data_IF_337932862027
#
_entry.id   IF_337932862027
#
_cell.length_a   1.000
_cell.length_b   1.000
_cell.length_c   1.000
_cell.angle_alpha   90.00
_cell.angle_beta   90.00
_cell.angle_gamma   90.00
#
_symmetry.space_group_name_H-M   'P 1'
#
loop_
_entity.id
_entity.type
_entity.pdbx_description
1 polymer ?
2 polymer ?
3 non-polymer ?
4 water ?
#
# COMPACT_ATOMS: atom_id res chain seq x y z
N UNK A 3 -25.09 8.90 -2.49
CA UNK A 3 -24.64 8.44 -1.14
C UNK A 3 -23.54 7.40 -1.27
N UNK A 4 -22.99 6.98 -0.13
CA UNK A 4 -21.96 5.93 -0.12
C UNK A 4 -22.60 4.54 -0.28
N UNK A 5 -23.92 4.46 -0.15
CA UNK A 5 -24.66 3.25 -0.52
C UNK A 5 -24.66 3.03 -2.02
N UNK A 6 -24.72 4.11 -2.80
CA UNK A 6 -24.71 4.03 -4.27
C UNK A 6 -23.31 4.15 -4.88
N UNK A 7 -22.28 4.29 -4.06
CA UNK A 7 -20.90 4.33 -4.55
C UNK A 7 -20.55 2.99 -5.19
N UNK A 8 -19.79 3.03 -6.28
CA UNK A 8 -19.33 1.82 -6.96
C UNK A 8 -18.02 1.33 -6.34
N UNK A 9 -18.13 0.33 -5.47
CA UNK A 9 -16.95 -0.24 -4.80
C UNK A 9 -16.23 -1.27 -5.68
N UNK A 10 -16.88 -1.69 -6.76
CA UNK A 10 -16.32 -2.70 -7.66
C UNK A 10 -15.57 -2.12 -8.85
N UNK A 11 -15.12 -0.88 -8.77
CA UNK A 11 -14.32 -0.27 -9.82
C UNK A 11 -13.22 0.60 -9.22
N UNK A 12 -12.15 0.82 -10.00
CA UNK A 12 -11.07 1.72 -9.60
C UNK A 12 -11.45 3.18 -9.83
N UNK A 13 -11.04 4.05 -8.91
CA UNK A 13 -11.42 5.46 -8.90
C UNK A 13 -10.21 6.38 -8.90
N UNK A 14 -10.47 7.66 -9.16
CA UNK A 14 -9.44 8.68 -9.15
C UNK A 14 -9.26 9.20 -7.75
N UNK A 15 -8.16 9.90 -7.53
CA UNK A 15 -7.90 10.59 -6.28
C UNK A 15 -9.09 11.45 -5.87
N UNK A 16 -9.55 12.29 -6.78
CA UNK A 16 -10.64 13.23 -6.48
C UNK A 16 -11.93 12.51 -6.09
N UNK A 17 -12.22 11.41 -6.75
CA UNK A 17 -13.41 10.61 -6.41
C UNK A 17 -13.31 9.99 -5.02
N UNK A 18 -12.11 9.55 -4.65
CA UNK A 18 -11.88 9.02 -3.31
C UNK A 18 -12.00 10.12 -2.25
N UNK A 19 -11.48 11.30 -2.55
CA UNK A 19 -11.57 12.43 -1.63
C UNK A 19 -13.03 12.89 -1.44
N UNK A 20 -13.81 12.90 -2.52
CA UNK A 20 -15.22 13.22 -2.44
C UNK A 20 -15.95 12.17 -1.62
N UNK A 21 -15.56 10.90 -1.80
CA UNK A 21 -16.11 9.79 -1.01
C UNK A 21 -15.88 10.00 0.48
N UNK A 22 -14.69 10.46 0.86
CA UNK A 22 -14.38 10.75 2.26
C UNK A 22 -15.36 11.75 2.83
N UNK A 23 -15.62 12.82 2.07
CA UNK A 23 -16.49 13.89 2.54
C UNK A 23 -17.91 13.39 2.70
N UNK A 24 -18.35 12.55 1.78
CA UNK A 24 -19.69 11.98 1.82
C UNK A 24 -19.84 11.06 3.04
N UNK A 25 -18.83 10.24 3.30
CA UNK A 25 -18.86 9.30 4.40
C UNK A 25 -18.92 10.01 5.75
N UNK A 26 -18.18 11.11 5.86
CA UNK A 26 -18.15 11.93 7.07
C UNK A 26 -19.48 12.63 7.28
N UNK A 27 -20.05 13.16 6.20
CA UNK A 27 -21.36 13.83 6.26
C UNK A 27 -22.47 12.87 6.72
N UNK A 28 -22.37 11.61 6.31
CA UNK A 28 -23.37 10.60 6.64
C UNK A 28 -23.23 10.02 8.05
N UNK A 29 -22.00 10.03 8.58
CA UNK A 29 -21.68 9.42 9.87
C UNK A 29 -20.82 10.34 10.72
N UNK A 30 -21.30 11.56 11.00
CA UNK A 30 -20.48 12.56 11.71
C UNK A 30 -20.14 12.20 13.15
N UNK A 31 -20.89 11.30 13.77
CA UNK A 31 -20.59 10.84 15.13
C UNK A 31 -19.50 9.75 15.15
N UNK A 32 -19.20 9.16 14.00
CA UNK A 32 -18.26 8.04 13.94
C UNK A 32 -16.97 8.35 13.19
N UNK A 33 -17.04 9.17 12.14
CA UNK A 33 -15.86 9.40 11.31
C UNK A 33 -15.60 10.89 11.10
N UNK A 34 -14.33 11.26 11.14
CA UNK A 34 -13.88 12.61 10.86
C UNK A 34 -12.68 12.58 9.94
N UNK A 35 -12.51 13.65 9.18
CA UNK A 35 -11.43 13.76 8.20
C UNK A 35 -10.34 14.68 8.74
N UNK A 36 -9.13 14.15 8.80
CA UNK A 36 -7.97 14.90 9.24
C UNK A 36 -7.05 15.11 8.05
N UNK A 37 -6.46 16.29 7.94
CA UNK A 37 -5.35 16.51 7.01
C UNK A 37 -4.06 16.39 7.81
N UNK A 38 -3.23 15.41 7.46
CA UNK A 38 -1.96 15.18 8.16
C UNK A 38 -0.78 15.90 7.51
N UNK A 39 -1.00 16.48 6.34
CA UNK A 39 0.04 17.18 5.64
C UNK A 39 -0.35 17.53 4.22
N UNK A 40 0.61 18.01 3.46
CA UNK A 40 0.42 18.38 2.06
C UNK A 40 1.52 17.75 1.23
N UNK A 41 1.14 17.09 0.14
CA UNK A 41 2.09 16.34 -0.68
C UNK A 41 3.14 17.23 -1.34
N UNK A 42 4.15 16.61 -1.94
CA UNK A 42 5.17 17.37 -2.65
C UNK A 42 4.55 18.30 -3.67
N UNK A 43 3.54 17.81 -4.38
CA UNK A 43 2.88 18.58 -5.44
C UNK A 43 1.70 19.42 -4.95
N UNK A 44 1.56 19.58 -3.64
CA UNK A 44 0.59 20.47 -3.05
C UNK A 44 -0.82 19.93 -2.81
N UNK A 45 -0.97 18.61 -2.79
CA UNK A 45 -2.27 18.00 -2.53
C UNK A 45 -2.46 17.71 -1.05
N UNK A 46 -3.67 17.89 -0.53
CA UNK A 46 -3.93 17.50 0.86
C UNK A 46 -3.76 15.99 1.03
N UNK A 47 -3.20 15.59 2.17
CA UNK A 47 -3.05 14.18 2.55
C UNK A 47 -4.06 13.95 3.66
N UNK A 48 -4.98 13.00 3.46
CA UNK A 48 -6.10 12.81 4.36
C UNK A 48 -6.12 11.46 5.07
N UNK A 49 -6.43 11.50 6.35
CA UNK A 49 -6.67 10.30 7.15
C UNK A 49 -8.09 10.39 7.70
N UNK A 50 -8.80 9.26 7.70
CA UNK A 50 -10.10 9.18 8.35
C UNK A 50 -9.93 8.61 9.75
N UNK A 51 -10.45 9.31 10.75
CA UNK A 51 -10.48 8.80 12.11
C UNK A 51 -11.84 8.20 12.38
N UNK A 52 -11.87 6.93 12.75
CA UNK A 52 -13.07 6.24 13.21
C UNK A 52 -13.00 6.11 14.73
N UNK A 53 -13.98 6.68 15.42
CA UNK A 53 -13.96 6.74 16.87
C UNK A 53 -15.38 6.92 17.42
N UNK A 54 -15.65 6.30 18.58
CA UNK A 54 -16.89 6.56 19.32
C UNK A 54 -16.67 7.49 20.52
N UNK A 55 -15.51 8.12 20.59
CA UNK A 55 -15.22 9.11 21.60
C UNK A 55 -14.07 8.69 22.49
N UNK A 56 -14.22 8.94 23.78
CA UNK A 56 -13.22 8.55 24.77
C UNK A 56 -12.03 9.47 24.82
N UNK A 57 -11.03 9.08 25.60
CA UNK A 57 -9.80 9.83 25.75
C UNK A 57 -8.58 8.90 25.60
N UNK A 58 -7.69 9.26 24.70
CA UNK A 58 -6.45 8.52 24.51
C UNK A 58 -6.69 7.04 24.25
N UNK A 59 -7.72 6.73 23.47
CA UNK A 59 -8.02 5.33 23.21
C UNK A 59 -6.89 4.72 22.39
N UNK A 60 -6.49 3.49 22.72
CA UNK A 60 -5.47 2.80 21.93
C UNK A 60 -5.87 2.77 20.46
N UNK A 61 -4.91 3.02 19.55
CA UNK A 61 -5.23 3.29 18.14
C UNK A 61 -4.64 2.26 17.18
N UNK A 62 -5.33 2.06 16.06
CA UNK A 62 -4.86 1.20 14.98
C UNK A 62 -4.62 2.08 13.77
N UNK A 63 -3.41 2.04 13.24
CA UNK A 63 -3.07 2.76 12.04
C UNK A 63 -3.15 1.80 10.85
N UNK A 64 -3.77 2.26 9.75
CA UNK A 64 -3.79 1.49 8.50
C UNK A 64 -3.42 2.42 7.36
N UNK A 65 -2.33 2.14 6.67
CA UNK A 65 -2.00 2.91 5.48
C UNK A 65 -2.08 2.05 4.25
N UNK A 66 -2.65 2.62 3.21
CA UNK A 66 -2.79 1.99 1.93
C UNK A 66 -2.25 2.94 0.88
N UNK A 67 -1.83 2.39 -0.26
CA UNK A 67 -1.41 3.19 -1.39
C UNK A 67 -0.12 3.97 -1.22
N UNK A 68 0.78 3.53 -0.33
CA UNK A 68 2.09 4.19 -0.24
C UNK A 68 2.84 4.02 -1.57
N UNK A 69 2.61 2.88 -2.22
CA UNK A 69 3.16 2.60 -3.54
C UNK A 69 2.01 2.73 -4.53
N UNK A 70 2.08 3.75 -5.37
CA UNK A 70 0.92 4.22 -6.13
C UNK A 70 0.31 3.20 -7.08
N UNK A 71 1.15 2.37 -7.70
CA UNK A 71 0.66 1.39 -8.69
C UNK A 71 -0.17 0.25 -8.12
N UNK A 72 -0.14 0.10 -6.80
CA UNK A 72 -0.81 -1.00 -6.12
C UNK A 72 -2.30 -0.68 -5.90
N UNK A 73 -3.01 -0.53 -7.02
CA UNK A 73 -4.36 0.02 -7.05
C UNK A 73 -5.37 -0.76 -6.20
N UNK A 74 -5.14 -2.05 -6.04
CA UNK A 74 -6.00 -2.87 -5.18
C UNK A 74 -6.02 -2.35 -3.74
N UNK A 75 -4.95 -1.68 -3.31
CA UNK A 75 -4.88 -1.21 -1.93
C UNK A 75 -5.77 -0.01 -1.69
N UNK A 76 -5.71 0.99 -2.56
CA UNK A 76 -6.56 2.18 -2.40
C UNK A 76 -8.03 1.75 -2.49
N UNK A 77 -8.33 0.85 -3.43
CA UNK A 77 -9.69 0.34 -3.63
C UNK A 77 -10.19 -0.39 -2.39
N UNK A 78 -9.32 -1.18 -1.77
CA UNK A 78 -9.62 -1.88 -0.52
C UNK A 78 -9.83 -0.87 0.61
N UNK A 79 -9.05 0.21 0.61
CA UNK A 79 -9.18 1.25 1.60
C UNK A 79 -10.55 1.91 1.57
N UNK A 80 -11.05 2.16 0.38
CA UNK A 80 -12.38 2.76 0.23
C UNK A 80 -13.43 1.78 0.78
N UNK A 81 -13.29 0.51 0.44
CA UNK A 81 -14.23 -0.51 0.92
C UNK A 81 -14.20 -0.63 2.45
N UNK A 82 -12.99 -0.61 3.03
CA UNK A 82 -12.80 -0.65 4.48
C UNK A 82 -13.54 0.50 5.16
N UNK A 83 -13.38 1.71 4.62
CA UNK A 83 -14.00 2.89 5.20
C UNK A 83 -15.51 2.71 5.31
N UNK A 84 -16.13 2.24 4.24
CA UNK A 84 -17.57 1.98 4.25
C UNK A 84 -17.92 0.84 5.23
N UNK A 85 -17.13 -0.24 5.18
CA UNK A 85 -17.34 -1.41 6.03
C UNK A 85 -17.37 -1.03 7.52
N UNK A 86 -16.47 -0.13 7.94
CA UNK A 86 -16.42 0.30 9.34
C UNK A 86 -17.73 0.96 9.77
N UNK A 87 -18.30 1.78 8.90
CA UNK A 87 -19.58 2.45 9.20
C UNK A 87 -20.77 1.50 9.10
N UNK A 88 -20.63 0.43 8.33
CA UNK A 88 -21.71 -0.55 8.17
C UNK A 88 -21.79 -1.51 9.36
N UNK A 89 -20.64 -1.96 9.85
CA UNK A 89 -20.59 -3.02 10.83
C UNK A 89 -20.55 -2.51 12.26
N UNK A 90 -20.20 -1.24 12.46
CA UNK A 90 -20.28 -0.68 13.81
C UNK A 90 -21.75 -0.68 14.26
N UNK A 91 -22.00 -1.27 15.44
CA UNK A 91 -23.33 -1.42 15.96
C UNK A 91 -24.03 -2.72 15.57
N UNK A 92 -23.40 -3.52 14.71
CA UNK A 92 -23.99 -4.77 14.21
C UNK A 92 -23.14 -5.95 14.63
N UNK A 93 -21.92 -6.01 14.10
CA UNK A 93 -20.94 -7.05 14.44
C UNK A 93 -20.45 -6.78 15.86
N UNK A 94 -20.77 -7.67 16.82
CA UNK A 94 -20.35 -7.46 18.21
C UNK A 94 -18.85 -7.32 18.44
N UNK A 95 -18.04 -8.10 17.72
CA UNK A 95 -16.59 -8.02 17.83
C UNK A 95 -16.08 -6.65 17.35
N UNK A 96 -16.55 -6.20 16.19
CA UNK A 96 -16.08 -4.93 15.64
C UNK A 96 -16.60 -3.75 16.45
N UNK A 97 -17.82 -3.89 16.96
CA UNK A 97 -18.40 -2.85 17.80
C UNK A 97 -17.56 -2.69 19.05
N UNK A 98 -17.13 -3.81 19.62
CA UNK A 98 -16.31 -3.82 20.82
C UNK A 98 -14.94 -3.18 20.55
N UNK A 99 -14.38 -3.43 19.38
CA UNK A 99 -13.12 -2.80 18.99
C UNK A 99 -13.25 -1.27 18.94
N UNK A 100 -14.32 -0.76 18.32
CA UNK A 100 -14.47 0.69 18.15
C UNK A 100 -14.99 1.38 19.41
N UNK A 101 -15.53 0.61 20.35
CA UNK A 101 -15.93 1.12 21.65
C UNK A 101 -14.73 1.26 22.60
N UNK A 102 -13.62 0.63 22.25
CA UNK A 102 -12.41 0.67 23.08
C UNK A 102 -11.19 1.26 22.38
N UNK A 103 -11.29 1.43 21.06
CA UNK A 103 -10.14 1.81 20.24
C UNK A 103 -10.57 2.74 19.12
N UNK A 104 -9.61 3.52 18.62
CA UNK A 104 -9.79 4.34 17.43
C UNK A 104 -9.04 3.71 16.28
N UNK A 105 -9.56 3.89 15.06
CA UNK A 105 -8.90 3.43 13.85
C UNK A 105 -8.60 4.64 12.98
N UNK A 106 -7.37 4.74 12.49
CA UNK A 106 -6.96 5.80 11.60
C UNK A 106 -6.61 5.17 10.26
N UNK A 107 -7.33 5.56 9.20
CA UNK A 107 -7.25 4.94 7.89
C UNK A 107 -6.75 5.94 6.85
N UNK A 108 -5.60 5.68 6.24
CA UNK A 108 -5.07 6.52 5.17
C UNK A 108 -5.19 5.76 3.85
N UNK A 109 -6.21 6.11 3.06
CA UNK A 109 -6.55 5.37 1.85
C UNK A 109 -5.54 5.60 0.73
N UNK A 110 -5.03 6.83 0.62
CA UNK A 110 -4.07 7.21 -0.42
C UNK A 110 -2.87 7.90 0.21
N UNK A 111 -1.88 7.09 0.59
CA UNK A 111 -0.73 7.57 1.33
C UNK A 111 0.22 8.36 0.41
N UNK A 112 0.19 8.05 -0.88
CA UNK A 112 1.03 8.71 -1.89
C UNK A 112 0.12 9.27 -2.99
N UNK A 113 -0.57 10.39 -2.71
CA UNK A 113 -1.53 10.95 -3.67
C UNK A 113 -0.93 11.43 -5.00
N UNK A 114 0.27 12.00 -4.99
CA UNK A 114 0.92 12.45 -6.23
C UNK A 114 1.20 11.27 -7.14
N UNK A 115 1.72 10.19 -6.57
CA UNK A 115 1.96 8.97 -7.33
C UNK A 115 0.66 8.41 -7.88
N UNK A 116 -0.40 8.45 -7.08
CA UNK A 116 -1.69 7.88 -7.48
C UNK A 116 -2.22 8.60 -8.73
N UNK A 117 -2.26 9.93 -8.67
CA UNK A 117 -2.67 10.75 -9.82
C UNK A 117 -1.84 10.40 -11.05
N UNK A 118 -0.53 10.26 -10.84
CA UNK A 118 0.42 9.98 -11.92
C UNK A 118 0.17 8.62 -12.56
N UNK A 119 -0.23 7.62 -11.77
CA UNK A 119 -0.53 6.29 -12.32
C UNK A 119 -1.78 6.31 -13.20
N UNK A 120 -2.66 7.27 -12.94
CA UNK A 120 -3.89 7.40 -13.70
C UNK A 120 -3.68 8.13 -15.04
N UNK A 121 -2.77 9.11 -15.07
CA UNK A 121 -2.63 9.99 -16.23
C UNK A 121 -1.37 9.83 -17.07
N UNK A 122 -0.34 9.16 -16.56
CA UNK A 122 0.95 9.06 -17.25
C UNK A 122 1.65 7.70 -17.22
N UNK A 123 1.71 7.08 -16.04
CA UNK A 123 2.52 5.88 -15.84
C UNK A 123 1.87 4.97 -14.80
N UNK A 124 1.10 4.01 -15.31
CA UNK A 124 0.35 3.03 -14.50
C UNK A 124 1.23 2.23 -13.54
N UNK A 125 2.50 2.04 -13.88
CA UNK A 125 3.42 1.27 -13.05
C UNK A 125 4.35 2.10 -12.17
N UNK A 126 4.01 3.36 -11.93
CA UNK A 126 4.79 4.23 -11.06
C UNK A 126 4.61 3.81 -9.60
N UNK A 127 5.73 3.72 -8.87
CA UNK A 127 5.79 3.25 -7.49
C UNK A 127 6.07 4.37 -6.49
N UNK A 128 6.97 5.27 -6.86
CA UNK A 128 7.58 6.22 -5.92
C UNK A 128 6.70 7.45 -5.67
N UNK A 129 7.18 8.36 -4.83
CA UNK A 129 6.58 9.69 -4.72
C UNK A 129 6.93 10.46 -5.99
N UNK A 130 6.62 11.75 -6.04
CA UNK A 130 6.96 12.59 -7.18
C UNK A 130 7.84 13.80 -6.80
N UNK A 131 8.59 13.68 -5.71
CA UNK A 131 9.53 14.74 -5.33
C UNK A 131 10.67 14.87 -6.34
N UNK A 132 11.15 16.09 -6.55
CA UNK A 132 12.25 16.34 -7.49
C UNK A 132 13.37 17.13 -6.79
N UNK A 133 14.46 17.34 -7.50
CA UNK A 133 15.59 18.15 -7.01
C UNK A 133 16.18 19.02 -8.12
N UNK A 136 18.02 16.57 -9.70
CA UNK A 136 18.03 15.37 -10.54
C UNK A 136 17.05 15.52 -11.71
N UNK A 137 17.32 14.77 -12.78
CA UNK A 137 16.35 14.59 -13.86
C UNK A 137 15.54 13.30 -13.64
N UNK A 138 15.92 12.52 -12.63
CA UNK A 138 15.12 11.37 -12.18
C UNK A 138 14.17 11.85 -11.07
N UNK A 139 13.02 11.20 -10.94
CA UNK A 139 11.96 11.69 -10.05
C UNK A 139 11.57 10.67 -8.99
N UNK A 140 11.35 11.14 -7.78
CA UNK A 140 10.65 10.38 -6.76
C UNK A 140 11.54 9.55 -5.86
N UNK A 141 10.97 9.19 -4.70
CA UNK A 141 11.63 8.41 -3.66
C UNK A 141 10.68 7.25 -3.33
N UNK A 142 11.25 6.09 -3.03
CA UNK A 142 10.47 4.97 -2.51
C UNK A 142 10.04 5.30 -1.10
N UNK A 143 8.76 5.64 -0.91
CA UNK A 143 8.29 6.07 0.41
C UNK A 143 8.36 4.94 1.44
N UNK A 144 8.41 3.68 1.00
CA UNK A 144 8.69 2.56 1.91
C UNK A 144 10.17 2.17 2.06
N UNK A 145 11.06 3.11 1.71
CA UNK A 145 12.48 3.04 2.05
C UNK A 145 12.94 4.32 2.78
N UNK A 146 12.00 5.22 3.07
CA UNK A 146 12.32 6.56 3.60
C UNK A 146 12.20 6.68 5.12
N UNK A 147 11.74 5.63 5.80
CA UNK A 147 11.49 5.71 7.24
C UNK A 147 12.77 5.53 8.05
N UNK A 148 12.75 5.99 9.30
CA UNK A 148 13.93 6.02 10.16
C UNK A 148 14.09 4.69 10.90
N UNK A 149 14.28 3.63 10.13
CA UNK A 149 14.56 2.30 10.67
C UNK A 149 15.51 1.63 9.68
N UNK A 150 16.80 1.64 9.99
CA UNK A 150 17.82 1.23 9.03
C UNK A 150 17.86 2.12 7.80
N UNK A 151 17.48 3.39 7.94
CA UNK A 151 17.50 4.29 6.78
C UNK A 151 18.89 4.31 6.13
N UNK A 152 18.92 4.15 4.80
CA UNK A 152 20.15 4.27 4.05
C UNK A 152 21.04 3.02 4.10
N UNK A 153 20.59 2.00 4.83
CA UNK A 153 21.33 0.77 4.98
C UNK A 153 20.89 -0.22 3.90
N UNK A 154 21.59 -1.35 3.85
CA UNK A 154 21.31 -2.41 2.87
C UNK A 154 19.82 -2.73 2.87
N UNK A 155 19.26 -2.90 1.67
CA UNK A 155 17.82 -3.07 1.50
C UNK A 155 17.14 -1.87 0.83
N UNK A 156 17.94 -0.89 0.41
CA UNK A 156 17.45 0.21 -0.42
C UNK A 156 18.55 0.62 -1.39
N UNK A 157 18.20 1.45 -2.36
CA UNK A 157 19.16 1.96 -3.33
C UNK A 157 19.52 3.40 -3.03
N UNK A 158 20.78 3.74 -3.29
CA UNK A 158 21.28 5.10 -3.15
C UNK A 158 21.17 5.89 -4.48
N UNK A 159 20.77 5.20 -5.55
CA UNK A 159 20.63 5.84 -6.86
C UNK A 159 19.25 6.51 -6.98
N UNK A 160 19.20 7.81 -7.29
CA UNK A 160 17.92 8.53 -7.43
C UNK A 160 16.98 7.98 -8.50
N UNK A 161 17.52 7.29 -9.51
CA UNK A 161 16.72 6.70 -10.58
C UNK A 161 16.15 5.34 -10.21
N UNK A 162 16.56 4.81 -9.06
CA UNK A 162 16.15 3.48 -8.63
C UNK A 162 14.74 3.48 -8.10
N UNK A 163 14.06 2.34 -8.26
CA UNK A 163 12.72 2.16 -7.74
C UNK A 163 12.68 2.03 -6.22
N UNK A 164 13.81 1.66 -5.60
CA UNK A 164 13.92 1.60 -4.13
C UNK A 164 14.82 2.69 -3.56
N UNK A 165 14.93 3.82 -4.25
CA UNK A 165 15.72 4.96 -3.77
C UNK A 165 15.21 5.42 -2.40
N UNK A 166 16.11 5.53 -1.42
CA UNK A 166 15.71 5.84 -0.04
C UNK A 166 15.42 7.33 0.18
N UNK A 167 15.87 8.19 -0.73
CA UNK A 167 15.77 9.63 -0.54
C UNK A 167 16.99 10.24 0.13
N UNK A 168 16.94 11.55 0.32
CA UNK A 168 18.09 12.33 0.78
C UNK A 168 18.41 12.07 2.24
N UNK A 169 17.36 11.87 3.03
CA UNK A 169 17.47 11.65 4.47
C UNK A 169 16.16 11.03 4.96
N UNK A 170 16.19 10.39 6.13
CA UNK A 170 14.99 9.78 6.69
C UNK A 170 13.90 10.84 6.84
N UNK A 171 12.69 10.48 6.46
CA UNK A 171 11.52 11.39 6.48
C UNK A 171 11.63 12.59 5.53
N UNK A 172 12.50 12.51 4.52
CA UNK A 172 12.60 13.58 3.53
C UNK A 172 11.28 13.77 2.79
N UNK A 173 10.55 12.68 2.60
CA UNK A 173 9.29 12.71 1.88
C UNK A 173 8.20 13.14 2.84
N UNK A 174 7.49 14.20 2.50
CA UNK A 174 6.44 14.75 3.35
C UNK A 174 5.31 13.73 3.61
N UNK A 175 5.14 12.82 2.67
CA UNK A 175 4.14 11.76 2.78
C UNK A 175 4.49 10.81 3.93
N UNK A 176 5.78 10.64 4.20
CA UNK A 176 6.23 9.83 5.33
C UNK A 176 6.31 10.66 6.63
N UNK A 177 6.94 11.83 6.56
CA UNK A 177 7.08 12.71 7.72
C UNK A 177 5.72 13.02 8.35
N UNK A 178 4.69 13.19 7.51
CA UNK A 178 3.35 13.49 7.98
C UNK A 178 2.79 12.37 8.86
N UNK A 179 3.00 11.12 8.46
CA UNK A 179 2.56 9.98 9.27
C UNK A 179 3.37 9.91 10.56
N UNK A 180 4.69 10.03 10.44
CA UNK A 180 5.59 9.98 11.58
C UNK A 180 5.19 11.01 12.63
N UNK A 181 5.04 12.27 12.21
CA UNK A 181 4.60 13.34 13.12
C UNK A 181 3.27 12.99 13.76
N UNK A 182 2.32 12.54 12.96
CA UNK A 182 0.97 12.26 13.48
C UNK A 182 0.99 11.15 14.52
N UNK A 183 1.67 10.04 14.21
CA UNK A 183 1.71 8.87 15.07
C UNK A 183 2.48 9.13 16.35
N UNK A 184 3.62 9.80 16.24
CA UNK A 184 4.42 10.12 17.42
C UNK A 184 3.71 11.13 18.33
N UNK A 185 3.06 12.13 17.74
CA UNK A 185 2.33 13.14 18.52
C UNK A 185 1.07 12.56 19.17
N UNK A 186 0.48 11.54 18.55
CA UNK A 186 -0.68 10.85 19.13
C UNK A 186 -0.24 10.10 20.40
N UNK A 187 0.80 9.28 20.27
CA UNK A 187 1.46 8.65 21.40
C UNK A 187 0.89 7.34 21.93
N UNK A 188 -0.21 6.87 21.35
CA UNK A 188 -0.85 5.64 21.81
C UNK A 188 -1.39 4.75 20.70
N UNK A 189 -0.57 4.52 19.67
CA UNK A 189 -0.89 3.51 18.67
C UNK A 189 -0.45 2.14 19.16
N UNK A 190 -1.32 1.15 19.02
CA UNK A 190 -1.03 -0.22 19.41
C UNK A 190 -0.85 -1.17 18.23
N UNK A 191 -1.41 -0.81 17.07
CA UNK A 191 -1.20 -1.55 15.82
C UNK A 191 -0.93 -0.61 14.66
N UNK A 192 -0.17 -1.12 13.68
CA UNK A 192 0.25 -0.36 12.52
C UNK A 192 0.29 -1.34 11.34
N UNK A 193 -0.64 -1.18 10.42
CA UNK A 193 -0.85 -2.11 9.31
C UNK A 193 -0.63 -1.40 7.99
N UNK A 194 0.41 -1.81 7.27
CA UNK A 194 0.73 -1.26 5.96
C UNK A 194 0.23 -2.20 4.88
N UNK A 195 -0.59 -1.68 3.98
CA UNK A 195 -1.25 -2.50 2.96
C UNK A 195 -0.64 -2.24 1.58
N UNK A 196 -0.09 -3.31 1.03
CA UNK A 196 0.56 -3.32 -0.27
C UNK A 196 -0.02 -4.43 -1.15
N UNK A 197 0.43 -4.49 -2.40
CA UNK A 197 0.26 -5.67 -3.25
C UNK A 197 1.52 -5.79 -4.12
N UNK A 198 1.80 -6.96 -4.71
CA UNK A 198 1.01 -8.19 -4.59
C UNK A 198 1.91 -9.32 -4.07
N UNK A 199 1.29 -10.47 -3.79
CA UNK A 199 1.97 -11.75 -3.54
C UNK A 199 1.22 -12.68 -2.57
N UNK A 200 0.23 -12.14 -1.87
CA UNK A 200 -0.60 -12.88 -0.92
C UNK A 200 0.24 -13.32 0.27
N UNK A 201 0.73 -12.32 1.00
CA UNK A 201 1.60 -12.51 2.16
C UNK A 201 1.16 -11.65 3.32
N UNK A 202 1.42 -12.11 4.54
CA UNK A 202 1.25 -11.31 5.74
C UNK A 202 2.58 -11.31 6.46
N UNK A 203 3.16 -10.13 6.59
CA UNK A 203 4.54 -9.97 7.00
C UNK A 203 4.62 -9.21 8.31
N UNK A 204 5.56 -9.60 9.17
CA UNK A 204 5.89 -8.86 10.37
C UNK A 204 7.37 -8.44 10.28
N UNK A 205 7.85 -7.57 11.16
CA UNK A 205 9.23 -7.10 11.06
C UNK A 205 10.25 -8.21 11.40
N UNK A 206 11.51 -8.07 11.03
CA UNK A 206 12.03 -6.90 10.32
C UNK A 206 12.29 -7.17 8.84
N UNK A 207 12.31 -6.10 8.07
CA UNK A 207 12.90 -6.10 6.75
C UNK A 207 14.38 -5.76 6.78
N UNK A 208 14.81 -4.85 7.65
CA UNK A 208 16.16 -4.28 7.53
C UNK A 208 17.25 -5.11 8.17
N UNK A 209 16.86 -6.04 9.02
CA UNK A 209 17.81 -6.86 9.75
C UNK A 209 17.32 -8.30 9.92
N UNK A 210 18.25 -9.24 9.96
CA UNK A 210 17.93 -10.65 10.20
C UNK A 210 17.66 -10.94 11.67
N UNK A 211 17.99 -10.00 12.55
CA UNK A 211 17.63 -10.11 13.97
C UNK A 211 16.12 -10.31 14.12
N UNK A 212 15.72 -11.34 14.85
CA UNK A 212 14.31 -11.62 15.09
C UNK A 212 13.77 -10.64 16.11
N UNK A 213 12.53 -10.18 15.91
CA UNK A 213 11.89 -9.29 16.87
C UNK A 213 11.65 -10.03 18.18
N UNK A 214 11.72 -9.31 19.31
CA UNK A 214 11.36 -9.88 20.62
C UNK A 214 10.00 -10.57 20.65
N UNK A 215 9.04 -10.04 19.89
CA UNK A 215 7.67 -10.54 19.90
C UNK A 215 7.37 -11.52 18.76
N UNK A 216 8.41 -12.17 18.23
CA UNK A 216 8.27 -13.02 17.05
C UNK A 216 7.23 -14.13 17.24
N UNK A 217 7.28 -14.83 18.36
CA UNK A 217 6.36 -15.95 18.61
C UNK A 217 4.91 -15.49 18.57
N UNK A 218 4.60 -14.38 19.23
CA UNK A 218 3.23 -13.85 19.26
C UNK A 218 2.77 -13.34 17.90
N UNK A 219 3.57 -12.51 17.24
CA UNK A 219 3.18 -11.97 15.94
C UNK A 219 3.07 -13.05 14.88
N UNK A 220 3.91 -14.06 14.96
CA UNK A 220 3.84 -15.20 14.06
C UNK A 220 2.52 -15.97 14.26
N UNK A 221 2.13 -16.16 15.52
CA UNK A 221 0.84 -16.82 15.83
C UNK A 221 -0.35 -15.98 15.37
N UNK A 222 -0.28 -14.66 15.58
CA UNK A 222 -1.33 -13.75 15.11
C UNK A 222 -1.43 -13.82 13.59
N UNK A 223 -0.29 -13.81 12.91
CA UNK A 223 -0.25 -13.90 11.44
C UNK A 223 -0.90 -15.20 10.95
N UNK A 224 -0.57 -16.31 11.60
CA UNK A 224 -1.13 -17.62 11.24
C UNK A 224 -2.67 -17.59 11.33
N UNK A 225 -3.19 -17.04 12.42
CA UNK A 225 -4.63 -16.96 12.64
C UNK A 225 -5.33 -16.06 11.62
N UNK A 226 -4.72 -14.91 11.33
CA UNK A 226 -5.27 -13.94 10.40
C UNK A 226 -5.31 -14.51 8.98
N UNK A 227 -4.27 -15.26 8.63
CA UNK A 227 -4.16 -15.90 7.32
C UNK A 227 -5.24 -16.98 7.16
N UNK A 228 -5.51 -17.72 8.24
CA UNK A 228 -6.56 -18.75 8.23
C UNK A 228 -7.94 -18.13 8.05
N UNK A 229 -8.18 -17.00 8.71
CA UNK A 229 -9.45 -16.29 8.60
C UNK A 229 -9.66 -15.77 7.19
N UNK A 230 -8.61 -15.17 6.61
CA UNK A 230 -8.64 -14.66 5.25
C UNK A 230 -9.01 -15.77 4.26
N UNK A 231 -8.38 -16.93 4.44
CA UNK A 231 -8.58 -18.08 3.54
C UNK A 231 -10.00 -18.62 3.59
N UNK A 232 -10.68 -18.47 4.71
CA UNK A 232 -11.98 -19.10 4.91
C UNK A 232 -13.06 -18.64 3.92
N UNK A 233 -12.95 -17.40 3.44
CA UNK A 233 -13.99 -16.81 2.59
C UNK A 233 -14.03 -17.42 1.18
N UNK A 234 -12.92 -17.29 0.46
CA UNK A 234 -12.81 -17.74 -0.93
C UNK A 234 -11.67 -18.73 -1.20
N UNK A 235 -10.97 -19.14 -0.15
CA UNK A 235 -9.89 -20.11 -0.28
C UNK A 235 -8.53 -19.53 -0.67
N UNK A 236 -8.42 -18.21 -0.59
CA UNK A 236 -7.19 -17.53 -0.98
C UNK A 236 -6.05 -17.86 -0.01
N UNK A 237 -4.93 -18.35 -0.56
CA UNK A 237 -3.82 -18.85 0.24
C UNK A 237 -2.73 -17.77 0.41
N UNK A 238 -2.47 -17.44 1.67
CA UNK A 238 -1.43 -16.50 2.05
C UNK A 238 -0.30 -17.24 2.76
N UNK A 239 0.93 -16.81 2.53
CA UNK A 239 2.04 -17.21 3.39
C UNK A 239 2.36 -16.06 4.33
N UNK A 240 3.17 -16.34 5.34
CA UNK A 240 3.52 -15.36 6.37
C UNK A 240 4.90 -15.58 6.96
N UNK A 241 5.43 -14.53 7.57
CA UNK A 241 6.77 -14.54 8.11
C UNK A 241 7.32 -13.14 8.19
N UNK A 242 8.58 -13.00 8.61
CA UNK A 242 9.25 -11.70 8.65
C UNK A 242 9.49 -11.23 7.22
N UNK A 243 9.59 -9.91 7.02
CA UNK A 243 9.83 -9.36 5.69
C UNK A 243 11.12 -9.93 5.10
N UNK A 244 12.20 -9.92 5.87
CA UNK A 244 13.53 -10.28 5.34
C UNK A 244 13.64 -11.76 4.93
N UNK A 245 12.93 -12.64 5.64
CA UNK A 245 12.97 -14.08 5.35
C UNK A 245 11.95 -14.49 4.30
N UNK A 246 10.94 -13.65 4.05
CA UNK A 246 9.82 -14.01 3.18
C UNK A 246 9.90 -13.39 1.79
N UNK A 247 10.33 -12.14 1.68
CA UNK A 247 10.47 -11.50 0.37
C UNK A 247 11.90 -11.07 0.07
N UNK A 248 12.48 -10.26 0.94
CA UNK A 248 13.82 -9.70 0.73
C UNK A 248 14.16 -8.72 1.84
N UNK A 249 15.46 -8.46 2.00
CA UNK A 249 15.89 -7.37 2.88
C UNK A 249 15.37 -6.05 2.32
N UNK A 250 14.77 -5.27 3.20
CA UNK A 250 14.22 -3.96 2.87
C UNK A 250 14.46 -3.01 4.05
N UNK A 251 15.09 -1.86 3.78
CA UNK A 251 15.41 -0.91 4.82
C UNK A 251 14.51 0.33 4.75
N UNK A 252 14.53 1.14 5.80
CA UNK A 252 13.70 2.34 5.84
C UNK A 252 12.22 2.07 5.64
N UNK A 253 11.74 0.95 6.19
CA UNK A 253 10.37 0.52 5.98
C UNK A 253 9.41 0.88 7.10
N UNK A 254 8.13 0.95 6.75
CA UNK A 254 7.11 1.50 7.65
C UNK A 254 6.90 0.70 8.94
N UNK A 255 6.72 -0.61 8.84
CA UNK A 255 6.47 -1.42 10.03
C UNK A 255 7.73 -1.70 10.87
N UNK A 256 8.90 -1.59 10.25
CA UNK A 256 10.14 -1.67 11.00
C UNK A 256 10.23 -0.44 11.92
N UNK A 257 9.88 0.71 11.36
CA UNK A 257 9.87 1.96 12.13
C UNK A 257 8.79 1.92 13.22
N UNK A 258 7.57 1.53 12.86
CA UNK A 258 6.47 1.53 13.82
C UNK A 258 6.74 0.57 14.99
N UNK A 259 7.26 -0.62 14.67
CA UNK A 259 7.64 -1.60 15.69
C UNK A 259 8.73 -1.03 16.62
N UNK A 260 9.71 -0.35 16.04
CA UNK A 260 10.77 0.26 16.84
C UNK A 260 10.28 1.42 17.72
N UNK A 261 9.12 2.00 17.39
CA UNK A 261 8.48 3.03 18.22
C UNK A 261 7.70 2.41 19.38
N UNK A 262 7.59 1.10 19.40
CA UNK A 262 6.89 0.39 20.45
C UNK A 262 5.49 -0.03 20.05
N UNK A 263 5.19 0.09 18.76
CA UNK A 263 3.88 -0.32 18.27
C UNK A 263 3.98 -1.80 17.89
N UNK A 264 3.48 -2.65 18.79
CA UNK A 264 3.78 -4.08 18.75
C UNK A 264 3.18 -4.80 17.56
N UNK A 265 1.90 -4.53 17.31
CA UNK A 265 1.16 -5.26 16.29
C UNK A 265 1.35 -4.57 14.95
N UNK A 266 2.55 -4.73 14.39
CA UNK A 266 2.96 -4.06 13.15
C UNK A 266 3.11 -5.12 12.07
N UNK A 267 2.28 -5.01 11.03
CA UNK A 267 2.22 -5.97 9.95
C UNK A 267 2.10 -5.29 8.59
N UNK A 268 2.68 -5.91 7.57
CA UNK A 268 2.50 -5.49 6.19
C UNK A 268 1.78 -6.59 5.41
N UNK A 269 0.64 -6.24 4.81
CA UNK A 269 -0.10 -7.14 3.94
C UNK A 269 0.40 -6.97 2.50
N UNK A 270 0.46 -8.07 1.77
CA UNK A 270 0.64 -8.05 0.32
C UNK A 270 -0.60 -8.75 -0.23
N UNK A 271 -1.47 -7.99 -0.89
CA UNK A 271 -2.77 -8.50 -1.34
C UNK A 271 -2.66 -9.32 -2.63
N UNK A 272 -3.80 -9.68 -3.22
CA UNK A 272 -3.84 -10.45 -4.47
C UNK A 272 -3.10 -9.74 -5.60
N UNK A 273 -2.61 -10.46 -6.61
CA UNK A 273 -2.65 -11.93 -6.68
C UNK A 273 -1.24 -12.49 -6.46
N UNK A 274 -0.86 -13.58 -7.15
CA UNK A 274 0.49 -14.12 -7.03
C UNK A 274 1.34 -13.93 -8.28
N UNK A 275 0.88 -13.08 -9.21
CA UNK A 275 1.67 -12.77 -10.41
C UNK A 275 0.93 -12.80 -11.74
N UNK A 276 -0.25 -13.40 -11.79
CA UNK A 276 -1.00 -13.51 -13.05
C UNK A 276 -1.26 -12.12 -13.62
N UNK A 277 -1.86 -11.27 -12.79
CA UNK A 277 -2.11 -9.88 -13.12
C UNK A 277 -1.16 -8.92 -12.41
N UNK A 278 -0.63 -9.35 -11.26
CA UNK A 278 0.31 -8.54 -10.49
C UNK A 278 -0.35 -7.25 -9.99
N UNK A 279 0.26 -6.12 -10.34
CA UNK A 279 -0.30 -4.82 -9.97
C UNK A 279 -1.56 -4.46 -10.75
N UNK A 280 -1.77 -5.12 -11.88
CA UNK A 280 -2.88 -4.81 -12.78
C UNK A 280 -4.10 -5.71 -12.48
N UNK A 281 -4.40 -5.89 -11.18
CA UNK A 281 -5.48 -6.76 -10.76
C UNK A 281 -6.82 -6.23 -11.30
N UNK A 282 -7.60 -7.08 -11.99
CA UNK A 282 -8.90 -6.66 -12.55
C UNK A 282 -9.86 -6.17 -11.48
N UNK A 283 -10.68 -5.17 -11.81
CA UNK A 283 -11.61 -4.55 -10.86
C UNK A 283 -12.62 -5.56 -10.29
N UNK A 284 -12.89 -6.62 -11.03
CA UNK A 284 -13.81 -7.66 -10.59
C UNK A 284 -13.34 -8.40 -9.33
N UNK A 285 -12.05 -8.30 -9.02
CA UNK A 285 -11.49 -8.88 -7.79
C UNK A 285 -11.39 -7.88 -6.63
N UNK A 286 -11.82 -6.63 -6.81
CA UNK A 286 -11.73 -5.64 -5.74
C UNK A 286 -12.50 -6.07 -4.49
N UNK A 287 -13.80 -6.31 -4.66
CA UNK A 287 -14.67 -6.66 -3.54
C UNK A 287 -14.25 -7.97 -2.82
N UNK A 288 -14.05 -9.07 -3.55
CA UNK A 288 -13.60 -10.31 -2.91
C UNK A 288 -12.26 -10.17 -2.16
N UNK A 289 -11.33 -9.42 -2.74
CA UNK A 289 -10.05 -9.13 -2.07
C UNK A 289 -10.25 -8.35 -0.77
N UNK A 290 -11.10 -7.32 -0.82
CA UNK A 290 -11.31 -6.45 0.35
C UNK A 290 -12.01 -7.21 1.48
N UNK A 291 -13.01 -7.99 1.11
CA UNK A 291 -13.76 -8.84 2.04
C UNK A 291 -12.85 -9.78 2.83
N UNK A 292 -12.03 -10.55 2.11
CA UNK A 292 -11.15 -11.53 2.74
C UNK A 292 -10.06 -10.83 3.56
N UNK A 293 -9.56 -9.71 3.05
CA UNK A 293 -8.52 -8.97 3.74
C UNK A 293 -9.06 -8.43 5.06
N UNK A 294 -10.31 -7.98 5.05
CA UNK A 294 -10.97 -7.47 6.26
C UNK A 294 -11.01 -8.54 7.36
N UNK A 295 -11.26 -9.79 7.00
CA UNK A 295 -11.24 -10.89 7.96
C UNK A 295 -9.86 -11.04 8.60
N UNK A 296 -8.80 -10.89 7.81
CA UNK A 296 -7.45 -10.89 8.32
C UNK A 296 -7.14 -9.71 9.25
N UNK A 297 -7.59 -8.53 8.84
CA UNK A 297 -7.35 -7.30 9.61
C UNK A 297 -8.13 -7.35 10.93
N UNK A 298 -9.39 -7.77 10.87
CA UNK A 298 -10.21 -7.92 12.06
C UNK A 298 -9.59 -8.89 13.07
N UNK A 299 -8.99 -9.96 12.59
CA UNK A 299 -8.32 -10.94 13.45
C UNK A 299 -7.16 -10.28 14.21
N UNK A 300 -6.39 -9.44 13.51
CA UNK A 300 -5.30 -8.72 14.16
C UNK A 300 -5.85 -7.72 15.17
N UNK A 301 -6.90 -6.98 14.81
CA UNK A 301 -7.50 -6.00 15.71
C UNK A 301 -8.04 -6.67 16.97
N UNK A 302 -8.62 -7.84 16.82
CA UNK A 302 -9.18 -8.59 17.95
C UNK A 302 -8.10 -9.03 18.92
N UNK A 303 -6.93 -9.39 18.39
CA UNK A 303 -5.82 -9.77 19.25
C UNK A 303 -5.25 -8.54 19.96
N UNK A 304 -5.27 -7.39 19.29
CA UNK A 304 -4.79 -6.14 19.88
C UNK A 304 -5.65 -5.77 21.08
N UNK A 305 -6.98 -5.92 20.96
CA UNK A 305 -7.91 -5.51 22.00
C UNK A 305 -7.90 -6.51 23.15
N UNK B 1 -10.35 8.49 -16.90
CA UNK B 1 -10.33 8.82 -18.36
C UNK B 1 -10.70 7.59 -19.20
N UNK B 2 -10.84 7.79 -20.51
CA UNK B 2 -11.28 6.72 -21.40
C UNK B 2 -10.33 5.52 -21.35
N UNK B 3 -9.03 5.80 -21.35
CA UNK B 3 -8.00 4.77 -21.31
C UNK B 3 -8.20 3.81 -20.15
N UNK B 4 -8.25 4.37 -18.95
CA UNK B 4 -8.39 3.60 -17.73
C UNK B 4 -9.79 2.97 -17.62
N UNK B 5 -10.82 3.68 -18.05
CA UNK B 5 -12.20 3.22 -17.94
C UNK B 5 -12.47 2.02 -18.84
N UNK B 6 -11.70 1.90 -19.91
CA UNK B 6 -11.79 0.79 -20.86
C UNK B 6 -10.98 -0.43 -20.40
N UNK B 7 -10.22 -0.26 -19.33
CA UNK B 7 -9.51 -1.35 -18.68
C UNK B 7 -8.01 -1.36 -18.90
N UNK B 8 -7.47 -0.24 -19.37
CA UNK B 8 -6.05 -0.16 -19.76
C UNK B 8 -5.34 0.86 -18.88
N UNK B 9 -4.21 1.36 -19.33
CA UNK B 9 -3.44 2.27 -18.51
C UNK B 9 -2.51 3.12 -19.34
N UNK B 10 -2.15 4.26 -18.77
CA UNK B 10 -1.21 5.18 -19.38
C UNK B 10 0.21 4.72 -19.12
N UNK B 11 1.06 4.78 -20.14
CA UNK B 11 2.49 4.53 -19.98
C UNK B 11 3.28 5.49 -20.85
N UNK B 12 4.49 5.84 -20.41
CA UNK B 12 5.41 6.61 -21.27
C UNK B 12 5.57 5.93 -22.64
N UNK B 13 5.71 6.74 -23.68
CA UNK B 13 5.84 6.21 -25.05
C UNK B 13 6.99 5.22 -25.12
N UNK B 14 8.07 5.51 -24.39
CA UNK B 14 9.25 4.65 -24.38
C UNK B 14 9.04 3.28 -23.69
N UNK B 15 7.95 3.15 -22.92
CA UNK B 15 7.57 1.90 -22.26
C UNK B 15 6.40 1.19 -22.94
N UNK B 16 5.91 1.73 -24.05
CA UNK B 16 4.79 1.12 -24.76
C UNK B 16 5.11 1.03 -26.22
N UNK B 17 5.52 -0.15 -26.69
CA UNK B 17 5.81 -0.32 -28.12
C UNK B 17 4.59 -0.01 -28.96
N UNK B 18 4.83 0.37 -30.21
CA UNK B 18 3.77 0.76 -31.13
C UNK B 18 2.64 -0.27 -31.19
N UNK B 19 2.98 -1.55 -31.15
CA UNK B 19 2.00 -2.61 -31.32
C UNK B 19 1.04 -2.71 -30.13
N UNK B 20 1.48 -2.18 -28.98
CA UNK B 20 0.67 -2.18 -27.75
C UNK B 20 -0.04 -0.85 -27.50
N UNK B 21 0.17 0.14 -28.36
CA UNK B 21 -0.46 1.45 -28.15
C UNK B 21 -1.94 1.41 -28.50
N UNK B 22 -2.73 2.18 -27.76
CA UNK B 22 -4.16 2.31 -27.99
C UNK B 22 -4.50 3.78 -28.23
N UNK B 23 -5.65 4.02 -28.86
CA UNK B 23 -6.06 5.37 -29.23
C UNK B 23 -6.86 6.06 -28.14
N UNK B 24 -7.09 5.36 -27.03
CA UNK B 24 -7.97 5.88 -25.98
C UNK B 24 -7.35 7.09 -25.29
N UNK B 25 -8.22 7.98 -24.84
CA UNK B 25 -7.81 9.30 -24.38
C UNK B 25 -7.58 9.45 -22.89
N UNK B 26 -6.92 10.55 -22.53
CA UNK B 26 -6.76 10.98 -21.15
C UNK B 26 -5.34 11.00 -20.63
N UNK B 27 -4.42 10.34 -21.34
CA UNK B 27 -3.01 10.26 -20.95
C UNK B 27 -2.25 11.43 -21.54
N UNK B 28 -1.31 11.98 -20.78
CA UNK B 28 -0.37 12.93 -21.37
C UNK B 28 0.89 12.19 -21.84
N UNK B 29 0.86 10.87 -21.73
CA UNK B 29 1.83 10.00 -22.39
C UNK B 29 1.12 9.29 -23.56
N UNK B 30 0.81 7.99 -23.43
CA UNK B 30 -0.03 7.27 -24.39
C UNK B 30 -0.79 6.17 -23.66
N UNK B 31 -2.00 5.87 -24.11
CA UNK B 31 -2.72 4.72 -23.60
C UNK B 31 -2.07 3.44 -24.13
N UNK B 32 -1.89 2.47 -23.25
CA UNK B 32 -1.19 1.22 -23.57
C UNK B 32 -2.02 0.01 -23.20
N UNK B 33 -1.99 -1.00 -24.07
CA UNK B 33 -2.56 -2.30 -23.73
C UNK B 33 -1.49 -3.06 -22.95
N UNK B 34 -1.55 -2.97 -21.62
CA UNK B 34 -0.50 -3.56 -20.77
C UNK B 34 -0.46 -5.09 -20.83
N UNK B 35 -1.55 -5.71 -21.26
CA UNK B 35 -1.60 -7.16 -21.51
C UNK B 35 -0.67 -7.62 -22.66
N UNK B 36 -0.27 -6.70 -23.53
CA UNK B 36 0.60 -7.01 -24.66
C UNK B 36 2.07 -6.69 -24.41
N UNK B 37 2.41 -6.25 -23.20
CA UNK B 37 3.79 -5.91 -22.87
C UNK B 37 4.60 -7.14 -22.50
N UNK B 38 5.87 -7.12 -22.88
CA UNK B 38 6.84 -8.16 -22.50
C UNK B 38 8.08 -7.51 -21.91
N UNK B 39 8.86 -8.30 -21.19
CA UNK B 39 10.11 -7.82 -20.62
C UNK B 39 9.92 -7.37 -19.19
N UNK B 40 11.01 -6.94 -18.57
CA UNK B 40 11.02 -6.69 -17.13
C UNK B 40 10.14 -5.51 -16.72
N UNK B 41 10.42 -4.33 -17.26
CA UNK B 41 9.67 -3.12 -16.92
C UNK B 41 8.18 -3.27 -17.25
N UNK B 42 7.88 -3.96 -18.34
CA UNK B 42 6.50 -4.17 -18.77
C UNK B 42 5.68 -5.01 -17.82
N UNK B 43 6.35 -5.88 -17.06
CA UNK B 43 5.67 -6.70 -16.05
C UNK B 43 5.77 -6.13 -14.64
N UNK B 44 6.13 -4.84 -14.52
CA UNK B 44 6.22 -4.17 -13.22
C UNK B 44 7.53 -4.41 -12.49
N UNK B 45 8.54 -4.86 -13.22
CA UNK B 45 9.84 -5.16 -12.64
C UNK B 45 10.87 -4.08 -12.90
N UNK B 46 12.03 -4.27 -12.28
CA UNK B 46 13.17 -3.37 -12.44
C UNK B 46 14.42 -4.22 -12.56
N UNK B 47 15.25 -3.91 -13.56
CA UNK B 47 16.52 -4.61 -13.72
C UNK B 47 17.47 -4.19 -12.59
N UNK B 48 18.04 -5.20 -11.93
CA UNK B 48 18.97 -5.01 -10.82
C UNK B 48 20.17 -5.93 -10.98
N UNK B 49 21.29 -5.59 -10.33
CA UNK B 49 22.46 -6.50 -10.33
C UNK B 49 22.13 -7.81 -9.65
N UNK B 50 22.84 -8.88 -10.01
CA UNK B 50 22.53 -10.22 -9.53
C UNK B 50 22.65 -10.36 -8.01
N UNK B 51 23.53 -9.58 -7.40
CA UNK B 51 23.75 -9.70 -5.96
C UNK B 51 22.71 -8.98 -5.11
N UNK B 52 21.76 -8.27 -5.73
CA UNK B 52 20.70 -7.62 -4.97
C UNK B 52 19.64 -8.63 -4.56
N UNK B 53 19.37 -8.72 -3.26
CA UNK B 53 18.34 -9.63 -2.76
C UNK B 53 16.98 -9.11 -3.21
N UNK B 54 16.23 -9.95 -3.91
CA UNK B 54 14.94 -9.55 -4.42
C UNK B 54 14.03 -10.72 -4.78
N UNK B 55 12.77 -10.39 -5.03
CA UNK B 55 11.83 -11.33 -5.64
C UNK B 55 11.99 -11.26 -7.16
N UNK B 56 12.68 -12.24 -7.71
CA UNK B 56 12.98 -12.26 -9.14
C UNK B 56 11.79 -12.72 -9.99
N UNK B 57 11.54 -12.03 -11.09
CA UNK B 57 10.64 -12.50 -12.15
C UNK B 57 11.52 -13.17 -13.17
N UNK B 58 11.81 -14.45 -12.95
CA UNK B 58 12.83 -15.14 -13.74
C UNK B 58 12.54 -15.13 -15.25
N UNK B 59 11.28 -15.20 -15.62
CA UNK B 59 10.89 -15.20 -17.05
C UNK B 59 11.28 -13.91 -17.78
N UNK B 60 11.46 -12.82 -17.05
CA UNK B 60 11.84 -11.53 -17.62
C UNK B 60 13.28 -11.12 -17.36
N UNK B 61 14.04 -11.93 -16.63
CA UNK B 61 15.41 -11.55 -16.29
C UNK B 61 16.33 -11.44 -17.51
N UNK B 62 16.10 -12.25 -18.54
CA UNK B 62 16.93 -12.18 -19.75
C UNK B 62 16.87 -10.81 -20.43
N UNK B 63 15.72 -10.13 -20.35
CA UNK B 63 15.55 -8.79 -20.93
C UNK B 63 16.44 -7.74 -20.26
N UNK B 64 16.92 -8.04 -19.05
CA UNK B 64 17.83 -7.17 -18.31
C UNK B 64 19.28 -7.28 -18.73
N UNK B 65 19.62 -8.34 -19.46
CA UNK B 65 20.95 -8.52 -20.01
C UNK B 65 21.98 -8.96 -18.98
N UNK B 66 23.25 -8.85 -19.38
CA UNK B 66 24.38 -9.39 -18.62
C UNK B 66 24.51 -8.76 -17.23
N UNK B 67 24.66 -9.62 -16.23
CA UNK B 67 24.88 -9.19 -14.86
C UNK B 67 23.66 -8.63 -14.16
N UNK B 68 22.49 -8.72 -14.80
CA UNK B 68 21.27 -8.17 -14.25
C UNK B 68 20.16 -9.20 -14.27
N UNK B 69 19.19 -8.98 -13.38
CA UNK B 69 18.01 -9.82 -13.26
C UNK B 69 16.78 -8.92 -13.02
N UNK B 70 15.60 -9.46 -13.27
CA UNK B 70 14.36 -8.72 -13.10
C UNK B 70 13.80 -8.91 -11.70
N UNK B 71 13.71 -7.82 -10.95
CA UNK B 71 13.16 -7.80 -9.60
C UNK B 71 11.82 -7.08 -9.60
N UNK B 72 10.84 -7.61 -8.86
CA UNK B 72 9.58 -6.90 -8.67
C UNK B 72 9.46 -6.46 -7.22
N UNK B 73 9.36 -5.15 -7.02
CA UNK B 73 9.28 -4.54 -5.70
C UNK B 73 7.80 -4.44 -5.32
N UNK B 74 7.48 -4.94 -4.13
CA UNK B 74 6.09 -5.15 -3.73
C UNK B 74 5.57 -4.07 -2.79
X LIG C 1 4.41 -1.88 -2.04
X LIG D 1 -9.53 9.75 -15.52
X LIG E 1 -7.25 16.30 -7.37
X LIG F 1 -24.16 4.38 6.92
X LIG G 1 -5.03 -13.69 19.00
#
# INVERSE_FOLDING_TARGET
>A
ARSTNTFNYATYHTLDEIYDFMDLLVAEHPQLVSKLQIGRSYEGRPIYVLKFSTGGSNRPAIWIDLGIHSREWITQATGVWFAKKFTEDYGQDPSFTAILDSMDIFLEIVTNPDGFAFTHSQNRLWRKTRSVTSSSLCVGVDANRNWDAGFGKAGASSSPCSETYHGKYANSEVEVKSIVDFVKDHGNFKAFLSIHSYSQLLLYPYGYTTQSIPDKTELNQVAKSAVAALKSLYGTSYKYGSIITTIYQASGGSIDWSYNQGIKYSFTFELRDTGRYGFLLPASQIIPTAQETWLGVLTIMEHTVNNLY
>B
NECVSKGFGCLPQSDCPQEARLSYGGCSTVCCDLSKLTGCKGKGGECNPLDRQCKELQAESASCGKGQKCCVWLH
>C hetero
1 ZN ZN
>D hetero
1 ZN ZN
>E hetero
1 ZN ZN
>F hetero
1 ZN ZN
>G hetero
1 ZN ZN
#
